data_IF_672488033529
#
_entry.id   IF_672488033529
#
_cell.length_a   1.000
_cell.length_b   1.000
_cell.length_c   1.000
_cell.angle_alpha   90.00
_cell.angle_beta   90.00
_cell.angle_gamma   90.00
#
_symmetry.space_group_name_H-M   'P 1'
#
loop_
_entity.id
_entity.type
_entity.pdbx_description
1 polymer ?
#
# COMPACT_ATOMS: atom_id res chain seq x y z
N UNK A 1 -40.36 -16.22 -0.08
CA UNK A 1 -41.04 -15.84 1.02
C UNK A 1 -39.40 -15.23 1.51
N UNK A 2 -39.49 -14.70 2.30
CA UNK A 2 -38.29 -13.50 2.89
C UNK A 2 -38.42 -14.34 4.54
N UNK A 3 -37.38 -15.12 4.88
CA UNK A 3 -37.25 -15.50 6.06
C UNK A 3 -36.87 -14.65 7.57
N UNK A 4 -37.92 -14.52 7.85
CA UNK A 4 -37.65 -13.69 9.20
C UNK A 4 -36.59 -13.93 10.28
N UNK A 5 -35.83 -13.14 10.82
CA UNK A 5 -35.06 -13.06 11.83
C UNK A 5 -35.95 -13.49 13.49
N UNK A 6 -35.70 -14.88 13.94
CA UNK A 6 -36.23 -15.44 14.84
C UNK A 6 -35.18 -15.17 15.97
N UNK A 7 -36.06 -15.79 17.22
CA UNK A 7 -35.05 -15.67 19.06
C UNK A 7 -33.77 -16.94 18.22
N UNK A 8 -34.08 -17.93 17.83
CA UNK A 8 -32.91 -18.84 17.58
C UNK A 8 -31.96 -18.50 16.42
N UNK A 9 -32.08 -17.92 16.09
CA UNK A 9 -30.96 -16.80 14.96
C UNK A 9 -30.15 -15.73 16.00
N UNK A 10 -31.04 -14.89 17.06
CA UNK A 10 -30.18 -13.97 17.72
C UNK A 10 -29.25 -15.22 18.74
N UNK A 11 -29.70 -16.58 19.05
CA UNK A 11 -28.86 -17.29 19.71
C UNK A 11 -27.94 -17.66 19.35
N UNK A 12 -27.91 -18.38 17.92
CA UNK A 12 -26.89 -18.31 17.19
C UNK A 12 -25.57 -16.97 16.65
N UNK A 13 -26.54 -16.22 16.84
CA UNK A 13 -25.57 -14.99 16.39
C UNK A 13 -24.89 -14.40 17.82
N UNK A 14 -25.30 -14.93 18.46
CA UNK A 14 -24.29 -14.44 19.65
C UNK A 14 -23.35 -15.29 20.02
N UNK A 15 -23.71 -16.27 19.58
CA UNK A 15 -22.56 -17.93 19.59
C UNK A 15 -21.38 -17.38 18.73
N UNK A 16 -22.07 -17.34 17.56
CA UNK A 16 -20.63 -16.88 16.54
C UNK A 16 -20.03 -15.95 17.02
N UNK A 17 -20.86 -14.72 17.19
CA UNK A 17 -19.79 -13.73 17.71
C UNK A 17 -18.82 -14.27 19.08
N UNK A 18 -19.22 -14.57 20.30
CA UNK A 18 -18.47 -15.81 20.66
C UNK A 18 -17.03 -16.20 20.21
N UNK A 19 -17.71 -17.32 19.31
CA UNK A 19 -16.46 -18.18 18.50
C UNK A 19 -15.67 -16.71 17.89
N UNK A 20 -15.85 -15.69 17.74
CA UNK A 20 -14.73 -14.65 17.15
C UNK A 20 -15.24 -14.64 15.57
N UNK A 21 -16.03 -14.88 15.09
CA UNK A 21 -16.50 -15.25 13.54
C UNK A 21 -16.61 -14.11 13.21
N UNK A 22 -16.39 -13.46 12.08
CA UNK A 22 -16.29 -11.96 11.41
C UNK A 22 -18.19 -11.78 10.85
N UNK A 23 -18.60 -10.77 10.50
CA UNK A 23 -19.88 -10.44 10.31
C UNK A 23 -20.09 -10.76 9.30
N UNK A 24 -19.20 -10.48 8.38
CA UNK A 24 -19.78 -11.19 6.50
C UNK A 24 -19.28 -12.88 6.50
N UNK A 25 -18.90 -13.24 7.19
CA UNK A 25 -18.90 -15.02 7.74
C UNK A 25 -19.96 -15.49 8.12
N UNK A 26 -20.29 -14.58 9.00
CA UNK A 26 -22.06 -15.08 10.16
C UNK A 26 -23.22 -14.69 8.72
N UNK A 27 -23.18 -13.41 8.05
CA UNK A 27 -24.44 -13.08 7.26
C UNK A 27 -24.06 -14.02 6.22
N UNK A 28 -23.08 -14.96 5.54
CA UNK A 28 -23.40 -16.23 4.67
C UNK A 28 -23.74 -17.65 4.97
N UNK A 29 -23.27 -17.97 6.59
CA UNK A 29 -23.25 -18.96 7.32
C UNK A 29 -25.45 -19.32 7.55
N UNK A 30 -25.39 -17.92 7.96
CA UNK A 30 -26.66 -17.95 8.53
C UNK A 30 -27.90 -17.75 7.33
N UNK A 31 -27.06 -17.34 6.12
CA UNK A 31 -27.98 -17.12 4.62
C UNK A 31 -28.86 -15.21 5.24
N UNK A 32 -28.26 -14.58 5.32
CA UNK A 32 -29.14 -13.38 6.09
C UNK A 32 -28.14 -12.10 5.41
N UNK A 33 -28.26 -10.93 4.89
CA UNK A 33 -27.90 -9.63 4.55
C UNK A 33 -27.33 -9.13 5.47
N UNK A 34 -25.55 -8.68 5.31
CA UNK A 34 -25.02 -8.07 6.25
C UNK A 34 -25.21 -7.01 7.14
N UNK A 35 -26.39 -6.51 6.59
CA UNK A 35 -27.35 -5.06 7.11
C UNK A 35 -28.40 -5.47 8.28
N UNK A 36 -28.68 -6.95 7.90
CA UNK A 36 -29.34 -7.50 8.40
C UNK A 36 -29.07 -7.69 10.03
N UNK A 37 -27.55 -8.52 9.78
CA UNK A 37 -26.81 -8.90 10.75
C UNK A 37 -26.35 -8.11 11.54
N UNK A 38 -25.92 -6.40 11.31
CA UNK A 38 -25.35 -5.71 11.87
C UNK A 38 -26.68 -5.26 12.74
N UNK A 39 -27.95 -4.73 12.14
CA UNK A 39 -28.89 -4.21 12.71
C UNK A 39 -29.37 -4.99 14.10
N UNK A 40 -29.22 -6.38 14.21
CA UNK A 40 -29.50 -7.37 14.90
C UNK A 40 -28.31 -7.45 15.85
N UNK A 41 -27.16 -7.34 15.82
CA UNK A 41 -25.80 -7.47 16.75
C UNK A 41 -26.22 -6.39 17.50
N UNK A 42 -26.05 -5.08 16.81
CA UNK A 42 -26.38 -3.61 18.05
C UNK A 42 -27.23 -3.74 18.66
N UNK A 43 -28.88 -4.28 18.32
CA UNK A 43 -29.75 -4.73 19.28
C UNK A 43 -29.40 -5.62 20.39
N UNK A 44 -28.69 -6.21 20.16
CA UNK A 44 -28.01 -7.57 21.18
C UNK A 44 -26.72 -6.60 21.49
N UNK A 45 -26.26 -5.67 21.38
CA UNK A 45 -25.18 -5.03 22.22
C UNK A 45 -23.72 -5.55 21.86
N UNK A 46 -23.55 -6.43 20.74
CA UNK A 46 -22.66 -7.14 20.03
C UNK A 46 -21.44 -6.16 19.47
N UNK A 47 -20.73 -6.00 19.58
CA UNK A 47 -19.83 -5.13 18.86
C UNK A 47 -19.12 -5.86 18.21
N UNK A 48 -19.18 -6.03 16.80
CA UNK A 48 -17.91 -6.27 15.70
C UNK A 48 -16.43 -5.24 15.82
N UNK A 49 -15.84 -6.21 16.18
CA UNK A 49 -14.29 -4.65 16.87
C UNK A 49 -14.04 -4.15 15.50
N UNK A 50 -13.98 -3.03 14.88
CA UNK A 50 -13.94 -2.40 13.81
C UNK A 50 -12.63 -1.86 14.21
N UNK A 51 -12.47 -1.61 15.62
CA UNK A 51 -11.17 -0.95 15.77
C UNK A 51 -9.92 -1.71 15.53
N UNK A 52 -10.21 -3.20 15.64
CA UNK A 52 -8.99 -4.08 15.39
C UNK A 52 -8.67 -4.26 14.03
N UNK A 53 -9.80 -4.17 12.99
CA UNK A 53 -9.43 -4.01 11.43
C UNK A 53 -9.01 -2.49 11.16
N UNK A 54 -9.22 -1.50 11.84
CA UNK A 54 -9.04 -0.40 11.62
C UNK A 54 -7.43 0.20 12.05
N UNK A 55 -7.07 -0.27 13.16
CA UNK A 55 -5.69 -0.53 13.54
C UNK A 55 -4.81 -1.61 12.36
N UNK A 56 -5.12 -2.15 12.47
CA UNK A 56 -4.25 -3.22 11.30
C UNK A 56 -4.53 -2.46 9.81
N UNK A 57 -5.38 -2.06 9.30
CA UNK A 57 -5.12 -1.11 8.04
C UNK A 57 -4.31 -0.23 8.18
N UNK A 58 -4.45 0.54 9.23
CA UNK A 58 -3.57 1.78 9.40
C UNK A 58 -2.13 1.78 9.93
N UNK A 59 -2.14 0.59 10.60
CA UNK A 59 -0.42 -0.26 10.63
C UNK A 59 0.22 -0.85 8.95
N UNK A 60 -0.73 -1.40 7.91
CA UNK A 60 -0.18 -1.67 7.00
C UNK A 60 0.03 -0.43 6.27
N UNK A 61 -1.05 0.47 6.19
CA UNK A 61 -0.56 1.93 5.63
C UNK A 61 0.84 2.65 6.08
N UNK A 62 1.36 2.20 7.29
CA UNK A 62 2.51 2.76 7.41
C UNK A 62 3.76 1.87 6.81
N UNK A 63 3.43 0.46 7.20
CA UNK A 63 4.31 -0.52 6.66
C UNK A 63 4.69 0.15 4.71
N UNK A 64 3.55 -0.01 4.27
CA UNK A 64 3.49 0.17 3.06
C UNK A 64 4.29 1.43 2.28
N UNK A 65 3.90 2.46 3.07
CA UNK A 65 4.83 3.83 3.17
C UNK A 65 6.05 3.51 3.16
N UNK A 66 6.86 3.14 4.34
CA UNK A 66 8.00 2.85 4.51
C UNK A 66 8.50 1.76 3.55
N UNK A 67 7.77 0.62 3.08
CA UNK A 67 8.13 0.36 1.61
C UNK A 67 8.73 0.90 0.52
N UNK A 68 7.40 1.45 0.28
CA UNK A 68 7.75 2.56 -0.44
C UNK A 68 9.19 3.70 -0.34
N UNK A 69 9.21 4.32 0.50
CA UNK A 69 10.32 5.30 0.71
C UNK A 69 11.78 4.52 0.80
N UNK A 70 12.13 3.13 1.16
CA UNK A 70 12.52 2.42 0.72
C UNK A 70 12.82 1.93 -0.74
N UNK A 71 11.86 1.76 -1.36
CA UNK A 71 12.22 1.46 -2.65
C UNK A 71 12.44 2.82 -3.53
N UNK A 72 12.53 3.95 -3.21
CA UNK A 72 12.69 5.14 -3.66
C UNK A 72 14.09 5.10 -3.54
N UNK A 73 14.75 5.01 -2.24
CA UNK A 73 15.88 5.41 -2.17
C UNK A 73 16.82 4.19 -2.77
N UNK A 74 16.22 3.07 -2.93
CA UNK A 74 17.28 2.07 -3.87
C UNK A 74 17.17 2.42 -5.74
N UNK A 75 16.18 3.34 -6.06
CA UNK A 75 16.08 3.59 -7.60
C UNK A 75 16.92 4.57 -7.48
N UNK A 76 17.24 5.80 -6.14
CA UNK A 76 18.00 6.79 -6.44
C UNK A 76 19.55 6.11 -6.15
N UNK A 77 19.90 5.44 -5.16
CA UNK A 77 21.45 4.62 -5.32
C UNK A 77 21.66 4.04 -6.49
N UNK A 78 20.53 3.10 -7.41
CA UNK A 78 20.77 2.62 -8.71
C UNK A 78 21.29 3.76 -9.36
N UNK A 79 20.18 4.93 -9.75
CA UNK A 79 20.64 5.96 -10.62
C UNK A 79 21.88 6.61 -10.36
N UNK A 80 22.57 6.89 -9.32
CA UNK A 80 23.84 7.47 -8.94
C UNK A 80 24.69 6.35 -9.76
N UNK A 81 24.54 4.88 -9.21
CA UNK A 81 25.56 3.37 -9.58
C UNK A 81 25.90 3.86 -10.92
N UNK A 82 24.71 3.62 -11.71
CA UNK A 82 24.52 3.54 -13.78
C UNK A 82 25.17 4.74 -13.90
N UNK A 83 24.93 6.27 -13.13
CA UNK A 83 25.80 7.42 -14.19
C UNK A 83 27.71 7.28 -13.61
N UNK A 84 27.36 6.63 -12.37
CA UNK A 84 29.36 6.38 -11.86
C UNK A 84 29.82 5.82 -12.71
N UNK A 85 29.41 4.50 -13.51
CA UNK A 85 29.21 3.67 -14.22
C UNK A 85 29.50 4.27 -15.57
N UNK A 86 28.63 5.11 -16.07
CA UNK A 86 28.96 5.84 -17.39
C UNK A 86 29.95 6.84 -17.74
N UNK A 87 30.57 6.94 -16.33
CA UNK A 87 32.16 7.90 -16.55
C UNK A 87 33.01 7.47 -15.76
N UNK A 88 32.95 5.77 -15.16
CA UNK A 88 34.25 5.40 -15.17
C UNK A 88 34.85 4.75 -16.28
N UNK A 89 36.25 4.23 -15.81
CA UNK A 89 36.97 3.54 -16.96
C UNK A 89 35.96 1.57 -16.88
N UNK A 90 36.15 1.87 -17.96
CA UNK A 90 35.29 0.22 -19.14
C UNK A 90 36.40 -1.00 -19.56
N UNK A 91 35.81 -2.13 -19.02
CA UNK A 91 36.81 -2.79 -19.62
C UNK A 91 36.09 -3.27 -20.82
N UNK A 92 36.61 -3.58 -21.81
CA UNK A 92 35.98 -4.09 -23.04
C UNK A 92 36.72 -5.31 -23.09
N UNK A 93 36.13 -6.45 -23.34
CA UNK A 93 36.62 -7.91 -23.58
C UNK A 93 35.85 -8.60 -25.18
N UNK A 94 37.06 -9.28 -25.81
CA UNK A 94 36.67 -9.41 -27.11
C UNK A 94 37.68 -10.56 -27.49
N UNK A 95 37.40 -10.70 -29.00
CA UNK A 95 38.66 -11.70 -29.78
C UNK A 95 38.99 -11.00 -31.11
N UNK A 96 40.41 -11.44 -30.74
CA UNK A 96 41.03 -10.92 -32.09
C UNK A 96 40.67 -11.85 -33.25
N UNK A 97 41.21 -11.54 -34.71
CA UNK A 97 40.55 -12.59 -35.84
C UNK A 97 41.69 -13.86 -35.63
N UNK A 98 42.33 -13.87 -34.86
CA UNK A 98 42.96 -14.64 -35.34
C UNK A 98 42.52 -16.17 -33.66
N UNK A 99 41.62 -15.57 -33.47
CA UNK A 99 40.73 -16.52 -32.30
C UNK A 99 41.60 -16.01 -30.83
N UNK A 100 42.63 -15.00 -30.72
CA UNK A 100 42.58 -14.73 -29.11
C UNK A 100 42.38 -13.94 -28.41
N UNK A 101 41.94 -13.96 -26.83
CA UNK A 101 41.21 -12.99 -25.92
C UNK A 101 41.60 -12.15 -26.15
N UNK A 102 41.05 -10.44 -26.10
CA UNK A 102 41.95 -9.68 -25.87
C UNK A 102 40.70 -8.99 -24.43
N UNK A 103 41.57 -8.50 -23.80
CA UNK A 103 40.77 -7.40 -22.71
C UNK A 103 41.55 -5.86 -22.95
N UNK A 104 40.79 -4.84 -23.06
CA UNK A 104 41.70 -3.38 -23.22
C UNK A 104 40.67 -2.39 -22.35
N UNK A 105 41.55 -1.60 -20.79
CA UNK A 105 40.78 -0.43 -20.40
C UNK A 105 40.57 0.37 -21.32
N UNK A 106 39.13 0.90 -21.54
CA UNK A 106 38.73 2.41 -21.98
C UNK A 106 38.52 3.49 -20.78
N UNK A 107 38.81 4.66 -21.18
CA UNK A 107 39.15 5.78 -20.18
C UNK A 107 37.64 5.63 -19.97
N UNK A 108 36.51 5.48 -21.08
CA UNK A 108 35.03 5.65 -20.76
C UNK A 108 34.16 4.83 -21.60
N UNK A 109 33.10 4.09 -20.93
CA UNK A 109 32.66 3.09 -21.62
C UNK A 109 32.60 3.39 -23.09
N UNK A 110 32.25 2.13 -24.18
CA UNK A 110 31.52 2.64 -25.51
C UNK A 110 30.69 3.10 -25.52
N UNK A 111 29.77 4.12 -26.58
CA UNK A 111 29.15 5.04 -26.51
C UNK A 111 27.43 3.79 -26.58
N UNK A 112 27.20 2.94 -26.71
CA UNK A 112 26.20 2.11 -26.93
C UNK A 112 25.95 1.68 -24.99
N UNK A 113 26.92 1.32 -24.50
CA UNK A 113 26.81 0.74 -23.28
C UNK A 113 26.77 2.44 -22.23
N UNK A 114 27.40 2.95 -22.30
CA UNK A 114 27.05 4.65 -21.44
C UNK A 114 25.82 4.86 -22.57
N UNK A 115 24.73 4.83 -23.82
CA UNK A 115 23.25 4.82 -23.76
C UNK A 115 22.66 3.73 -22.89
N UNK A 116 23.33 2.91 -22.80
CA UNK A 116 22.61 1.69 -21.59
C UNK A 116 22.27 1.60 -20.41
N UNK A 117 23.55 2.60 -19.91
CA UNK A 117 23.78 2.86 -18.76
C UNK A 117 23.05 4.16 -18.19
N UNK A 118 23.04 5.02 -19.16
CA UNK A 118 22.24 6.33 -18.59
C UNK A 118 20.59 6.28 -18.85
N UNK A 119 20.04 5.41 -20.01
CA UNK A 119 18.88 5.21 -20.66
C UNK A 119 18.33 4.43 -18.80
N UNK A 120 19.18 3.62 -18.50
CA UNK A 120 18.98 2.76 -17.23
C UNK A 120 18.42 3.68 -15.78
N UNK A 121 19.73 4.75 -15.75
CA UNK A 121 18.96 5.29 -15.03
C UNK A 121 18.18 6.39 -14.97
N UNK A 122 17.88 6.97 -16.24
CA UNK A 122 16.77 8.11 -16.58
C UNK A 122 15.72 7.41 -16.27
N UNK A 123 15.24 5.92 -16.27
CA UNK A 123 14.49 5.04 -15.90
C UNK A 123 14.10 4.74 -14.58
N UNK A 124 15.12 4.55 -14.12
CA UNK A 124 15.31 4.50 -12.34
C UNK A 124 14.68 5.68 -11.78
N UNK A 125 15.65 6.81 -12.13
CA UNK A 125 14.51 8.93 -11.80
C UNK A 125 12.94 8.91 -12.04
N UNK A 126 12.72 8.25 -13.36
CA UNK A 126 11.46 8.52 -13.54
C UNK A 126 10.19 7.99 -12.54
N UNK A 127 10.82 6.09 -11.93
CA UNK A 127 10.26 5.47 -11.04
C UNK A 127 10.11 6.29 -10.11
N UNK A 128 11.43 6.64 -9.41
CA UNK A 128 11.17 7.18 -8.13
C UNK A 128 10.61 8.96 -7.61
N UNK A 129 10.38 8.87 -8.50
CA UNK A 129 9.59 10.53 -9.18
C UNK A 129 8.46 9.84 -9.18
N UNK A 130 7.79 9.11 -9.13
CA UNK A 130 6.47 8.63 -9.65
C UNK A 130 6.36 8.05 -8.07
N UNK A 131 6.75 7.25 -7.59
CA UNK A 131 6.33 7.08 -6.40
C UNK A 131 6.50 7.79 -5.00
N UNK A 132 7.36 9.06 -5.27
CA UNK A 132 7.32 10.51 -4.79
C UNK A 132 5.98 11.37 -4.81
N UNK A 133 5.71 11.01 -6.04
CA UNK A 133 4.21 12.13 -6.45
C UNK A 133 2.77 11.18 -6.23
N UNK A 134 2.91 10.03 -6.32
CA UNK A 134 2.22 8.81 -5.29
C UNK A 134 2.25 9.28 -3.90
N UNK A 135 2.86 9.19 -3.14
CA UNK A 135 3.03 9.47 -1.86
C UNK A 135 2.51 10.89 -1.47
N UNK A 136 2.98 11.71 -2.18
CA UNK A 136 2.61 13.13 -2.00
C UNK A 136 0.98 13.59 -2.06
N UNK A 137 0.21 12.69 -3.03
CA UNK A 137 -1.32 12.90 -3.65
C UNK A 137 -2.24 12.15 -2.28
N UNK A 138 -1.46 10.99 -1.64
CA UNK A 138 -2.20 10.18 -0.86
C UNK A 138 -2.04 10.78 0.51
N UNK A 139 -0.80 11.23 0.34
CA UNK A 139 -0.80 12.14 1.88
C UNK A 139 -1.13 13.40 2.38
N UNK A 140 -1.80 14.35 1.04
CA UNK A 140 -2.80 15.52 0.90
C UNK A 140 -4.15 15.05 1.17
N UNK A 141 -4.90 13.38 0.19
CA UNK A 141 -6.29 13.34 0.35
C UNK A 141 -6.29 12.63 2.00
N UNK A 142 -5.46 12.46 2.67
CA UNK A 142 -5.18 11.52 4.01
C UNK A 142 -5.85 12.99 4.45
N UNK A 143 -4.82 13.92 4.65
CA UNK A 143 -4.56 15.39 5.43
C UNK A 143 -6.22 15.96 5.00
N UNK A 144 -6.63 16.05 4.27
CA UNK A 144 -7.98 16.48 3.88
C UNK A 144 -9.04 15.49 4.21
N UNK A 145 -8.90 13.90 4.13
CA UNK A 145 -10.29 13.32 5.06
C UNK A 145 -10.28 13.74 6.47
N UNK A 146 -9.12 13.91 7.38
CA UNK A 146 -8.72 13.98 8.68
C UNK A 146 -9.47 15.54 9.05
N UNK A 147 -8.78 16.19 8.09
CA UNK A 147 -10.02 18.10 8.37
C UNK A 147 -11.37 17.76 8.68
N UNK A 148 -11.76 16.86 6.90
CA UNK A 148 -13.64 16.76 7.08
C UNK A 148 -14.47 15.93 8.35
N UNK A 149 -13.30 14.98 8.85
CA UNK A 149 -13.80 14.56 9.90
C UNK A 149 -13.78 15.43 11.47
N UNK A 150 -12.62 16.00 11.29
CA UNK A 150 -12.47 16.92 12.46
C UNK A 150 -13.65 18.17 12.30
N UNK A 151 -14.05 18.71 11.66
CA UNK A 151 -14.62 19.23 10.78
C UNK A 151 -16.13 18.94 11.49
N UNK A 152 -16.35 17.80 11.10
CA UNK A 152 -18.07 16.90 11.36
C UNK A 152 -17.92 16.89 13.05
N UNK A 153 -16.91 16.51 13.59
CA UNK A 153 -16.86 16.15 15.10
C UNK A 153 -17.10 17.64 16.06
N UNK A 154 -16.45 18.58 15.64
CA UNK A 154 -16.51 19.90 15.82
C UNK A 154 -17.94 20.44 15.40
N UNK A 155 -18.68 19.85 14.71
CA UNK A 155 -20.08 20.63 14.57
C UNK A 155 -21.15 20.06 14.93
N UNK A 156 -20.79 18.56 16.09
CA UNK A 156 -21.32 18.06 16.59
C UNK A 156 -21.43 18.38 18.20
N UNK A 157 -21.71 19.72 18.49
CA UNK A 157 -21.67 19.81 20.14
C UNK A 157 -22.84 20.67 19.62
N UNK A 158 -24.01 19.99 20.27
CA UNK A 158 -25.83 20.76 20.04
C UNK A 158 -25.24 21.87 21.46
N UNK A 159 -25.35 23.32 20.82
CA UNK A 159 -25.42 24.45 22.26
C UNK A 159 -26.78 24.20 22.77
N UNK A 160 -26.46 23.44 24.08
CA UNK A 160 -27.72 23.68 25.21
C UNK A 160 -27.86 24.70 25.57
N UNK A 161 -29.24 25.07 24.58
CA UNK A 161 -30.25 25.94 25.00
C UNK A 161 -30.51 25.74 26.73
N UNK A 162 -30.72 26.92 27.02
CA UNK A 162 -31.29 27.64 28.46
C UNK A 162 -32.54 27.39 27.97
#
# INVERSE_FOLDING_TARGET
>A
MARTFSEADEATLRQLHADGVSRNAIARQMGFAVGTITNHARRLGLSFDREAVRAATDARQVDLKDQRQQAQQRLMDFFNHQLDRAESRYLVTGWTHTGAPVAEWLQEPPARETKDLTSAATQALDRALKLAQFDAEHDDKNLSAMDRFLGAMLSERPEQDE
#
